data_IF_020004116274
#
_entry.id   IF_020004116274
#
_cell.length_a   1.000
_cell.length_b   1.000
_cell.length_c   1.000
_cell.angle_alpha   90.00
_cell.angle_beta   90.00
_cell.angle_gamma   90.00
#
_symmetry.space_group_name_H-M   'P 1'
#
loop_
_entity.id
_entity.type
_entity.pdbx_description
1 polymer ?
#
# COMPACT_ATOMS: atom_id res chain seq x y z
N UNK A 1 11.19 15.79 -53.01
CA UNK A 1 11.11 15.47 -52.14
C UNK A 1 11.22 16.94 -51.15
N UNK A 2 10.14 16.83 -50.85
CA UNK A 2 9.84 17.84 -49.73
C UNK A 2 10.17 17.64 -47.97
N UNK A 3 10.97 17.69 -47.67
CA UNK A 3 10.61 18.05 -45.97
C UNK A 3 10.17 18.22 -45.44
N UNK A 4 9.94 17.99 -44.18
CA UNK A 4 9.45 17.87 -43.34
C UNK A 4 9.32 19.05 -42.22
N UNK A 5 7.99 19.47 -41.33
CA UNK A 5 7.90 19.74 -39.92
C UNK A 5 8.22 21.24 -39.66
N UNK A 6 6.89 21.89 -39.39
CA UNK A 6 7.02 22.96 -38.65
C UNK A 6 4.96 23.23 -38.11
N UNK A 7 5.31 22.73 -36.97
CA UNK A 7 3.97 22.89 -36.26
C UNK A 7 5.22 22.95 -34.04
N UNK A 8 5.42 23.90 -34.40
CA UNK A 8 5.52 24.23 -32.50
C UNK A 8 4.43 25.32 -32.61
N UNK A 9 3.66 24.42 -31.67
CA UNK A 9 2.78 24.97 -30.76
C UNK A 9 3.35 25.84 -29.97
N UNK A 10 3.77 26.80 -29.75
CA UNK A 10 3.69 27.81 -28.68
C UNK A 10 2.33 27.91 -27.86
N UNK A 11 2.53 26.50 -26.60
CA UNK A 11 1.19 27.38 -25.87
C UNK A 11 2.12 28.26 -24.61
N UNK A 12 1.37 29.88 -25.25
CA UNK A 12 1.49 30.92 -24.84
C UNK A 12 1.04 30.52 -23.08
N UNK A 13 1.93 31.17 -22.43
CA UNK A 13 2.17 31.65 -20.89
C UNK A 13 1.28 32.19 -20.43
N UNK A 14 -0.42 32.36 -20.67
CA UNK A 14 -1.42 33.43 -20.57
C UNK A 14 -2.83 32.53 -19.95
N UNK A 15 -2.47 31.91 -18.68
CA UNK A 15 -3.60 31.06 -18.05
C UNK A 15 -2.94 30.22 -16.68
N UNK A 16 -2.02 31.32 -15.93
CA UNK A 16 -1.12 30.76 -14.79
C UNK A 16 -1.69 31.81 -13.97
N UNK A 17 -2.65 32.49 -13.73
CA UNK A 17 -3.41 33.51 -12.70
C UNK A 17 -4.98 33.00 -12.70
N UNK A 18 -5.50 33.69 -11.29
CA UNK A 18 -6.38 33.02 -10.92
C UNK A 18 -7.11 31.46 -10.52
N UNK A 19 -6.37 30.57 -9.96
CA UNK A 19 -7.15 29.33 -9.85
C UNK A 19 -7.29 29.57 -7.99
N UNK A 20 -6.80 30.55 -7.68
CA UNK A 20 -6.98 30.65 -5.81
C UNK A 20 -5.93 30.12 -5.35
N UNK A 21 -6.24 29.12 -3.98
CA UNK A 21 -6.01 27.99 -3.30
C UNK A 21 -6.84 26.84 -3.85
N UNK A 22 -6.37 25.80 -4.69
CA UNK A 22 -7.26 24.94 -5.36
C UNK A 22 -7.49 23.70 -3.77
N UNK A 23 -8.54 23.38 -3.65
CA UNK A 23 -8.72 22.28 -2.62
C UNK A 23 -7.93 20.98 -2.96
N UNK A 24 -7.68 21.03 -1.61
CA UNK A 24 -6.82 19.39 -1.15
C UNK A 24 -7.46 18.25 -0.65
N UNK A 25 -7.14 17.05 -0.95
CA UNK A 25 -8.25 15.99 -0.09
C UNK A 25 -6.95 16.04 0.96
N UNK A 26 -8.49 16.35 2.22
CA UNK A 26 -8.02 16.33 3.51
C UNK A 26 -7.79 14.67 3.66
N UNK A 27 -6.75 14.52 3.86
CA UNK A 27 -6.40 12.71 4.62
C UNK A 27 -5.99 12.71 5.98
N UNK A 28 -6.68 13.60 6.72
CA UNK A 28 -6.11 14.01 8.65
C UNK A 28 -6.44 12.50 8.86
N UNK A 29 -7.96 11.93 8.31
CA UNK A 29 -8.37 10.75 9.02
C UNK A 29 -7.78 9.22 8.84
N UNK A 30 -6.77 9.53 7.53
CA UNK A 30 -6.01 8.46 7.85
C UNK A 30 -5.02 8.31 8.83
N UNK A 31 -3.56 9.73 8.32
CA UNK A 31 -2.35 9.99 9.23
C UNK A 31 -2.45 11.75 8.85
N UNK A 32 -1.87 12.41 10.78
CA UNK A 32 -2.40 13.97 10.85
C UNK A 32 -1.25 14.39 9.54
N UNK A 33 -0.33 13.31 8.67
CA UNK A 33 0.83 14.13 7.95
C UNK A 33 1.78 13.33 7.57
N UNK A 34 2.87 13.47 6.52
CA UNK A 34 3.68 12.70 6.22
C UNK A 34 4.85 12.79 7.32
N UNK A 35 5.21 13.16 8.54
CA UNK A 35 5.70 13.04 9.40
C UNK A 35 5.34 12.25 10.64
N UNK A 36 3.68 12.16 10.93
CA UNK A 36 2.93 11.73 11.76
C UNK A 36 3.33 10.73 12.38
N UNK A 37 3.56 10.36 13.75
CA UNK A 37 4.19 9.03 14.48
C UNK A 37 3.97 8.06 14.22
N UNK A 38 2.36 8.46 13.86
CA UNK A 38 1.58 6.88 13.93
C UNK A 38 1.55 5.86 12.41
N UNK A 39 2.12 6.98 11.72
CA UNK A 39 2.44 6.36 10.22
C UNK A 39 3.49 5.75 10.48
N UNK A 40 4.67 6.42 10.59
CA UNK A 40 6.09 5.54 11.24
C UNK A 40 6.12 4.08 12.16
N UNK A 41 5.08 4.54 12.94
CA UNK A 41 4.66 3.06 13.95
C UNK A 41 3.98 2.14 13.34
N UNK A 42 3.31 2.39 11.98
CA UNK A 42 1.95 1.82 11.51
C UNK A 42 2.81 1.01 10.45
N UNK A 43 4.41 1.80 9.57
CA UNK A 43 5.15 0.94 8.57
C UNK A 43 5.63 -0.05 9.33
N UNK A 44 6.66 0.41 10.57
CA UNK A 44 7.31 -0.82 11.51
C UNK A 44 6.66 -1.77 11.93
N UNK A 45 4.96 -1.78 12.10
CA UNK A 45 4.14 -2.77 12.61
C UNK A 45 3.99 -3.71 11.61
N UNK A 46 3.90 -3.05 10.07
CA UNK A 46 3.21 -3.89 8.99
C UNK A 46 4.67 -4.83 8.39
N UNK A 47 5.38 -4.23 8.99
CA UNK A 47 6.67 -5.02 8.37
C UNK A 47 7.34 -6.19 9.29
N UNK A 48 6.90 -5.86 11.14
CA UNK A 48 7.26 -6.87 11.81
C UNK A 48 5.77 -8.14 11.61
N UNK A 49 4.93 -7.32 11.98
CA UNK A 49 3.87 -8.46 11.72
C UNK A 49 3.57 -9.40 10.64
N UNK A 50 4.57 -8.77 9.46
CA UNK A 50 4.52 -9.91 8.70
C UNK A 50 5.22 -10.62 8.36
N UNK A 51 6.67 -10.52 8.76
CA UNK A 51 7.50 -11.26 9.29
C UNK A 51 7.25 -12.89 10.19
N UNK A 52 6.53 -11.96 11.23
CA UNK A 52 5.65 -12.80 12.62
C UNK A 52 4.38 -13.87 11.64
N UNK A 53 3.53 -13.30 11.36
CA UNK A 53 2.70 -14.00 10.49
C UNK A 53 3.18 -15.06 9.87
N UNK A 54 4.27 -14.67 8.28
CA UNK A 54 4.90 -15.77 7.91
C UNK A 54 5.84 -17.03 8.91
N UNK A 55 6.31 -16.55 10.00
CA UNK A 55 7.03 -17.44 10.84
C UNK A 55 6.34 -18.39 11.04
N UNK A 56 4.57 -17.72 11.88
CA UNK A 56 3.74 -18.74 12.63
C UNK A 56 2.77 -19.64 11.75
N UNK A 57 2.48 -18.78 10.20
CA UNK A 57 1.57 -20.00 10.05
C UNK A 57 2.13 -20.43 8.70
N UNK A 58 2.94 -20.22 8.30
CA UNK A 58 3.99 -21.24 6.76
C UNK A 58 4.09 -22.31 7.00
N UNK A 59 3.39 -22.96 6.00
CA UNK A 59 3.04 -24.67 6.20
C UNK A 59 2.48 -25.49 7.09
N UNK A 60 1.61 -24.23 7.73
CA UNK A 60 0.53 -24.64 8.74
C UNK A 60 -0.54 -24.75 8.15
N UNK A 61 -1.04 -24.48 7.51
CA UNK A 61 -2.58 -24.12 7.04
C UNK A 61 -3.61 -25.33 6.66
N UNK A 62 -2.86 -26.18 6.24
CA UNK A 62 -3.92 -27.69 6.11
C UNK A 62 -4.07 -28.12 7.30
N UNK A 63 -3.10 -28.46 8.08
CA UNK A 63 -3.13 -29.18 9.22
C UNK A 63 -3.68 -28.22 10.53
N UNK A 64 -4.11 -27.11 10.24
CA UNK A 64 -5.00 -26.25 11.06
C UNK A 64 -6.79 -26.63 10.36
N UNK A 65 -6.67 -26.76 9.28
CA UNK A 65 -8.30 -26.63 8.88
C UNK A 65 -8.38 -28.08 8.80
N UNK A 66 -7.65 -29.45 9.02
CA UNK A 66 -8.25 -30.45 9.29
C UNK A 66 -8.54 -31.05 10.45
N UNK A 67 -8.27 -30.03 11.54
CA UNK A 67 -8.63 -29.98 12.69
C UNK A 67 -10.04 -29.15 13.37
N UNK A 68 -10.61 -28.92 12.27
CA UNK A 68 -12.24 -28.23 12.56
C UNK A 68 -11.72 -27.45 13.26
N UNK A 69 -13.37 -27.01 14.12
CA UNK A 69 -13.62 -26.45 15.56
C UNK A 69 -12.47 -26.50 16.68
N UNK A 70 -11.20 -27.22 16.54
CA UNK A 70 -10.05 -27.01 17.03
C UNK A 70 -8.81 -26.70 16.52
N UNK A 71 -8.55 -26.42 15.40
CA UNK A 71 -7.67 -25.34 14.40
C UNK A 71 -7.56 -24.24 14.29
N UNK A 72 -6.68 -23.67 14.02
CA UNK A 72 -6.66 -22.38 14.13
C UNK A 72 -6.83 -21.05 12.76
N UNK A 73 -7.15 -21.89 11.50
CA UNK A 73 -7.13 -21.30 10.25
C UNK A 73 -7.77 -20.31 10.89
N UNK A 74 -9.16 -20.09 11.14
CA UNK A 74 -9.64 -18.34 11.67
C UNK A 74 -9.12 -17.35 12.29
N UNK A 75 -8.15 -17.44 13.21
CA UNK A 75 -7.18 -16.98 13.51
C UNK A 75 -6.30 -16.05 12.46
N UNK A 76 -5.13 -17.29 11.95
CA UNK A 76 -4.61 -17.17 10.59
C UNK A 76 -5.55 -16.39 9.62
N UNK A 77 -6.84 -16.25 9.46
CA UNK A 77 -7.87 -15.51 8.59
C UNK A 77 -7.59 -14.01 9.46
N UNK A 78 -8.46 -13.85 10.57
CA UNK A 78 -7.87 -12.39 11.08
C UNK A 78 -7.06 -11.69 11.65
N UNK A 79 -5.70 -12.51 11.50
CA UNK A 79 -4.64 -11.80 11.68
C UNK A 79 -4.00 -11.31 10.06
N UNK A 80 -4.47 -12.19 8.49
CA UNK A 80 -4.22 -12.19 7.57
C UNK A 80 -4.99 -10.78 7.82
N UNK A 81 -6.19 -10.76 7.49
CA UNK A 81 -7.17 -9.43 7.29
C UNK A 81 -6.79 -8.00 7.67
N UNK A 82 -6.05 -8.41 9.31
CA UNK A 82 -5.93 -6.78 9.89
C UNK A 82 -4.70 -6.43 9.33
N UNK A 83 -3.62 -7.18 8.73
CA UNK A 83 -2.33 -7.16 8.45
C UNK A 83 -2.93 -5.92 6.74
N UNK A 84 -3.85 -6.78 6.14
CA UNK A 84 -3.87 -6.50 4.83
C UNK A 84 -4.88 -5.20 5.04
N UNK A 85 -5.31 -4.60 5.45
CA UNK A 85 -6.30 -3.50 6.01
C UNK A 85 -5.39 -2.42 6.51
N UNK A 86 -3.97 -2.85 7.41
CA UNK A 86 -2.99 -1.91 7.68
C UNK A 86 -2.25 -1.61 6.99
N UNK A 87 -2.14 -2.29 5.61
CA UNK A 87 -1.04 -1.98 4.59
C UNK A 87 -1.81 -1.19 3.53
N UNK A 88 -2.86 -1.80 3.33
CA UNK A 88 -3.97 -0.63 2.70
C UNK A 88 -4.06 0.63 2.64
N UNK A 89 -4.59 0.90 4.09
CA UNK A 89 -4.16 2.12 4.67
C UNK A 89 -2.97 2.70 4.50
N UNK A 90 -1.66 2.39 4.99
CA UNK A 90 -0.37 3.08 4.72
C UNK A 90 -0.78 3.42 3.12
N UNK A 91 -0.81 2.19 2.48
CA UNK A 91 -0.29 2.25 0.90
C UNK A 91 -1.46 3.62 0.37
N UNK A 92 -2.84 3.69 0.92
CA UNK A 92 -3.89 4.48 0.09
C UNK A 92 -3.05 5.78 0.16
N UNK A 93 -2.93 6.26 1.83
CA UNK A 93 -2.54 7.94 2.31
C UNK A 93 -1.14 8.28 1.30
N UNK A 94 -0.36 6.75 0.98
CA UNK A 94 0.85 7.80 0.34
C UNK A 94 0.43 7.64 -0.77
N UNK A 95 -0.24 6.89 -1.64
CA UNK A 95 -0.67 7.50 -3.27
C UNK A 95 -1.42 8.29 -3.16
N UNK A 96 -2.70 9.00 -2.35
CA UNK A 96 -3.20 10.05 -2.31
C UNK A 96 -2.23 11.38 -2.13
N UNK A 97 -1.62 11.31 -1.29
CA UNK A 97 -0.52 12.47 -1.27
C UNK A 97 0.16 12.77 -2.44
N UNK A 98 1.11 11.66 -2.72
CA UNK A 98 1.79 11.50 -4.23
C UNK A 98 0.73 12.30 -5.01
N UNK A 99 -0.23 11.59 -5.53
CA UNK A 99 -1.37 12.28 -6.54
C UNK A 99 -1.58 13.68 -6.24
N UNK A 100 -1.76 14.30 -5.24
CA UNK A 100 -2.07 15.59 -4.77
C UNK A 100 -0.92 16.18 -5.77
N UNK A 101 0.35 15.99 -5.52
CA UNK A 101 1.13 16.80 -6.44
C UNK A 101 2.59 16.32 -6.74
N UNK A 102 2.45 15.63 -8.18
CA UNK A 102 3.47 14.66 -8.20
C UNK A 102 4.47 15.24 -8.54
N UNK A 103 4.76 16.46 -8.87
CA UNK A 103 6.25 16.99 -8.87
C UNK A 103 6.94 17.38 -7.55
N UNK A 104 6.12 17.28 -6.83
CA UNK A 104 6.57 17.58 -5.38
C UNK A 104 7.65 16.52 -4.39
N UNK A 105 8.92 16.59 -4.63
CA UNK A 105 10.25 15.82 -4.68
C UNK A 105 9.74 14.88 -3.03
N UNK A 106 9.40 16.09 -2.04
CA UNK A 106 9.03 15.46 -0.75
C UNK A 106 7.97 14.17 -0.73
N UNK A 107 6.93 14.41 -1.37
CA UNK A 107 5.66 13.61 -1.80
C UNK A 107 6.25 12.26 -2.77
N UNK A 108 6.86 12.39 -3.25
CA UNK A 108 7.60 11.47 -4.31
C UNK A 108 8.48 10.42 -3.82
N UNK A 109 9.34 11.01 -3.04
CA UNK A 109 9.94 10.46 -1.99
C UNK A 109 9.52 9.44 -0.62
N UNK A 110 8.38 10.06 -0.13
CA UNK A 110 7.50 9.40 1.18
C UNK A 110 7.01 7.88 -0.09
N UNK A 111 6.10 7.99 -0.91
CA UNK A 111 5.59 7.31 -1.96
C UNK A 111 6.64 6.42 -2.05
N UNK A 112 7.94 6.39 -2.61
CA UNK A 112 8.76 5.47 -3.03
C UNK A 112 9.33 4.40 -1.86
N UNK A 113 9.40 5.90 -0.95
CA UNK A 113 10.07 4.36 0.86
C UNK A 113 8.85 3.81 0.96
N UNK A 114 7.74 4.09 1.03
CA UNK A 114 6.59 3.00 1.46
C UNK A 114 6.14 2.31 0.34
N UNK A 115 5.82 2.02 -0.73
CA UNK A 115 5.69 1.27 -1.90
C UNK A 115 7.18 0.37 -1.79
N UNK A 116 8.23 0.69 -1.33
CA UNK A 116 9.75 -0.33 -1.40
C UNK A 116 9.44 -1.53 0.40
N UNK A 117 8.73 -0.71 1.36
CA UNK A 117 8.80 -1.18 2.44
C UNK A 117 7.25 -1.84 2.36
N UNK A 118 6.46 -1.69 2.02
CA UNK A 118 5.21 -2.26 1.82
C UNK A 118 5.22 -3.87 0.86
N UNK A 119 5.86 -3.84 -0.09
CA UNK A 119 5.78 -4.56 -1.34
C UNK A 119 7.39 -5.84 -0.10
N UNK A 120 8.18 -5.46 0.50
CA UNK A 120 8.35 -6.31 1.20
C UNK A 120 7.72 -6.51 1.81
N UNK A 121 6.96 -5.73 2.58
CA UNK A 121 6.02 -7.12 3.75
C UNK A 121 4.81 -7.99 2.93
N UNK A 122 4.55 -7.54 1.91
CA UNK A 122 3.00 -8.08 1.29
C UNK A 122 3.91 -9.72 0.75
N UNK A 123 5.08 -9.71 0.18
CA UNK A 123 6.03 -10.74 -0.08
C UNK A 123 6.00 -11.83 0.99
N UNK A 124 6.01 -11.33 2.37
CA UNK A 124 5.87 -12.61 3.44
C UNK A 124 4.87 -13.11 3.28
N UNK A 125 3.30 -12.23 2.90
CA UNK A 125 2.02 -12.73 3.05
C UNK A 125 1.60 -14.06 1.49
N UNK A 126 2.35 -14.06 0.53
CA UNK A 126 2.13 -14.68 -0.16
C UNK A 126 1.79 -15.75 -0.26
N UNK A 127 2.83 -16.90 0.71
CA UNK A 127 2.60 -18.25 1.02
C UNK A 127 0.92 -18.16 1.37
N UNK A 128 0.05 -17.27 2.02
CA UNK A 128 -0.98 -17.31 2.82
C UNK A 128 -2.18 -17.50 1.81
N UNK A 129 -2.45 -17.30 0.62
CA UNK A 129 -3.14 -17.34 -0.15
C UNK A 129 -2.36 -18.27 -1.33
N UNK A 130 -1.33 -18.57 -1.47
CA UNK A 130 -1.07 -20.16 -2.10
C UNK A 130 -1.35 -21.16 -1.30
N UNK A 131 -0.92 -21.17 0.00
CA UNK A 131 -1.08 -22.48 0.97
C UNK A 131 -2.74 -22.45 0.85
N UNK A 132 -3.73 -21.67 1.03
CA UNK A 132 -5.33 -21.97 1.42
C UNK A 132 -5.85 -22.32 0.21
N UNK A 133 -5.56 -22.00 -1.04
CA UNK A 133 -6.07 -22.71 -2.47
C UNK A 133 -4.83 -24.33 -2.49
N UNK A 134 -5.02 -24.85 -1.46
CA UNK A 134 -3.91 -26.29 -1.31
C UNK A 134 -4.92 -26.72 -0.83
N UNK A 135 -5.93 -26.18 0.07
CA UNK A 135 -6.99 -27.25 1.37
C UNK A 135 -7.74 -27.46 0.26
N UNK A 136 -8.26 -28.87 0.27
CA UNK A 136 -9.02 -29.38 -0.81
C UNK A 136 -10.61 -29.16 0.13
N UNK A 137 -11.61 -28.53 -0.78
CA UNK A 137 -13.24 -28.49 -0.49
C UNK A 137 -13.41 -29.61 -0.03
N UNK A 138 -14.01 -30.07 1.51
CA UNK A 138 -14.25 -30.95 1.67
C UNK A 138 -15.97 -31.20 1.48
#
# INVERSE_FOLDING_TARGET
MVFGRQLAAAASGQGAAELGDLPEWDLADLYSGMDAPELKRDIARAAADAISFESRWKGTLAAEAERADSGRLGEALAEYEALEELIGRIVSYAGLIYAGNTADPQRAKLYGDIQEKMTDASAHLLFFALELNLIDDA
#
